data_IF_278314519854
#
_entry.id   IF_278314519854
#
_cell.length_a   1.000
_cell.length_b   1.000
_cell.length_c   1.000
_cell.angle_alpha   90.00
_cell.angle_beta   90.00
_cell.angle_gamma   90.00
#
_symmetry.space_group_name_H-M   'P 1'
#
loop_
_entity.id
_entity.type
_entity.pdbx_description
1 polymer ?
#
# COMPACT_ATOMS: atom_id res chain seq x y z
N UNK A 1 -8.66 -12.76 6.76
CA UNK A 1 -8.92 -11.80 5.91
C UNK A 1 -10.66 -11.51 6.14
N UNK A 2 -11.01 -10.54 6.77
CA UNK A 2 -12.19 -9.65 6.62
C UNK A 2 -13.03 -9.18 5.36
N UNK A 3 -13.76 -8.46 5.79
CA UNK A 3 -14.60 -8.05 4.46
C UNK A 3 -13.79 -7.00 3.19
N UNK A 4 -12.08 -7.44 2.85
CA UNK A 4 -11.31 -6.65 1.99
C UNK A 4 -11.86 -7.05 0.49
N UNK A 5 -12.22 -6.44 -0.31
CA UNK A 5 -12.14 -6.95 -1.54
C UNK A 5 -10.92 -6.52 -2.35
N UNK A 6 -9.83 -7.39 -2.57
CA UNK A 6 -8.82 -7.45 -2.85
C UNK A 6 -8.86 -7.71 -4.60
N UNK A 7 -8.18 -6.86 -5.30
CA UNK A 7 -7.37 -7.05 -7.08
C UNK A 7 -6.43 -7.35 -6.65
N UNK A 8 -5.87 -8.10 -8.03
CA UNK A 8 -4.57 -8.33 -8.19
C UNK A 8 -4.33 -8.70 -9.47
N UNK A 9 -3.40 -7.65 -10.02
CA UNK A 9 -2.55 -7.03 -11.18
C UNK A 9 -1.86 -8.34 -11.72
N UNK A 10 -2.26 -9.05 -12.74
CA UNK A 10 -0.97 -9.85 -13.50
C UNK A 10 -0.93 -10.36 -14.98
N UNK A 11 0.58 -10.62 -15.35
CA UNK A 11 0.65 -10.94 -16.66
C UNK A 11 0.00 -11.67 -17.30
N UNK A 12 -0.44 -11.70 -18.28
CA UNK A 12 -1.15 -12.76 -19.14
C UNK A 12 0.03 -13.98 -19.51
N UNK A 13 -0.65 -15.21 -19.28
CA UNK A 13 -1.91 -15.57 -19.17
C UNK A 13 -2.30 -15.71 -17.89
N UNK A 14 -4.06 -15.17 -17.44
CA UNK A 14 -4.64 -14.71 -16.01
C UNK A 14 -4.92 -16.35 -15.37
N UNK A 15 -4.94 -17.31 -15.91
CA UNK A 15 -5.41 -19.04 -15.86
C UNK A 15 -4.67 -19.35 -14.74
N UNK A 16 -3.01 -19.40 -14.78
CA UNK A 16 -1.71 -19.78 -13.98
C UNK A 16 -1.79 -19.48 -12.85
N UNK A 17 -2.39 -18.11 -12.76
CA UNK A 17 -2.28 -17.14 -10.88
C UNK A 17 -3.59 -17.63 -10.60
N UNK A 18 -4.87 -17.73 -11.04
CA UNK A 18 -6.09 -18.19 -10.65
C UNK A 18 -6.03 -19.53 -9.94
N UNK A 19 -5.30 -20.43 -10.77
CA UNK A 19 -4.22 -22.15 -10.35
C UNK A 19 -4.19 -21.90 -8.83
N UNK A 20 -2.86 -21.24 -9.02
CA UNK A 20 -2.56 -20.90 -7.54
C UNK A 20 -2.92 -20.05 -6.60
N UNK A 21 -3.42 -19.29 -6.76
CA UNK A 21 -4.39 -18.56 -5.81
C UNK A 21 -5.78 -19.57 -5.26
N UNK A 22 -6.31 -20.79 -5.94
CA UNK A 22 -7.28 -21.70 -5.73
C UNK A 22 -6.16 -22.50 -4.86
N UNK A 23 -5.07 -23.13 -5.28
CA UNK A 23 -4.24 -24.02 -4.10
C UNK A 23 -3.93 -23.33 -3.22
N UNK A 24 -3.48 -21.77 -3.05
CA UNK A 24 -3.45 -21.13 -2.01
C UNK A 24 -4.60 -20.58 -1.21
N UNK A 25 -5.78 -21.04 -1.20
CA UNK A 25 -6.96 -21.41 -0.72
C UNK A 25 -7.00 -19.86 -0.20
N UNK A 26 -6.93 -18.60 -1.24
CA UNK A 26 -7.52 -17.44 -1.29
C UNK A 26 -8.42 -17.17 -2.13
N UNK A 27 -10.13 -17.12 -1.26
CA UNK A 27 -11.58 -17.22 -2.37
C UNK A 27 -11.37 -15.38 -2.57
N UNK A 28 -10.87 -14.72 -2.00
CA UNK A 28 -11.92 -13.36 -2.39
C UNK A 28 -10.41 -12.40 -2.95
N UNK A 29 -9.79 -12.61 -4.05
CA UNK A 29 -8.83 -12.22 -4.75
C UNK A 29 -9.07 -12.19 -5.90
N UNK A 30 -9.80 -10.90 -6.82
CA UNK A 30 -10.09 -11.21 -8.28
C UNK A 30 -8.91 -10.49 -9.25
N UNK A 31 -8.60 -11.78 -10.11
CA UNK A 31 -7.23 -11.64 -10.89
C UNK A 31 -8.06 -10.86 -11.70
N UNK A 32 -7.16 -10.14 -12.91
CA UNK A 32 -7.12 -8.89 -13.60
C UNK A 32 -6.10 -8.81 -14.14
N UNK A 33 -5.90 -9.40 -15.90
CA UNK A 33 -4.78 -9.48 -16.26
C UNK A 33 -4.49 -8.12 -17.02
N UNK A 34 -3.31 -7.71 -17.71
CA UNK A 34 -3.05 -6.17 -18.25
C UNK A 34 -3.81 -6.16 -19.27
N UNK A 35 -3.63 -7.08 -20.61
CA UNK A 35 -5.08 -7.22 -21.80
C UNK A 35 -5.88 -6.66 -21.14
N UNK A 36 -6.86 -7.35 -19.91
CA UNK A 36 -8.22 -6.76 -19.94
C UNK A 36 -7.89 -5.51 -19.11
N UNK A 37 -7.06 -5.29 -18.47
CA UNK A 37 -6.88 -3.42 -18.07
C UNK A 37 -6.94 -2.51 -19.34
N UNK A 38 -5.99 -2.77 -19.80
CA UNK A 38 -6.30 -2.21 -21.43
C UNK A 38 -7.35 -2.08 -21.98
N UNK A 39 -8.27 -2.95 -22.57
CA UNK A 39 -9.66 -3.05 -23.38
C UNK A 39 -10.93 -3.02 -22.51
N UNK A 40 -10.60 -3.10 -21.18
CA UNK A 40 -12.27 -2.62 -20.49
C UNK A 40 -12.30 -1.81 -19.80
N UNK A 41 -11.09 -1.14 -18.83
CA UNK A 41 -11.02 -0.11 -18.00
C UNK A 41 -10.53 1.37 -18.31
N UNK A 42 -10.44 1.73 -19.81
CA UNK A 42 -9.75 2.56 -20.44
C UNK A 42 -10.77 3.55 -20.30
N UNK A 43 -12.49 3.84 -20.49
CA UNK A 43 -12.72 4.77 -19.32
C UNK A 43 -12.72 5.10 -18.44
N UNK A 44 -13.14 6.30 -17.70
CA UNK A 44 -13.04 6.96 -16.94
C UNK A 44 -13.80 6.48 -15.50
N UNK A 45 -15.11 6.30 -15.78
CA UNK A 45 -16.04 5.36 -15.14
C UNK A 45 -15.72 4.69 -14.29
N UNK A 46 -15.16 3.60 -15.78
CA UNK A 46 -14.74 2.09 -15.43
C UNK A 46 -13.66 2.21 -14.19
N UNK A 47 -12.88 2.93 -14.17
CA UNK A 47 -11.47 3.53 -13.66
C UNK A 47 -11.95 3.99 -12.31
N UNK A 48 -13.00 4.92 -11.84
CA UNK A 48 -13.60 4.60 -10.68
C UNK A 48 -14.60 4.05 -10.07
N UNK A 49 -15.07 3.26 -10.41
CA UNK A 49 -16.13 2.17 -10.40
C UNK A 49 -14.82 0.85 -9.91
N UNK A 50 -13.37 0.56 -10.46
CA UNK A 50 -12.82 -0.31 -10.04
C UNK A 50 -12.61 0.20 -8.68
N UNK A 51 -11.79 1.34 -8.63
CA UNK A 51 -11.41 2.36 -7.33
C UNK A 51 -12.42 2.20 -6.05
N UNK A 52 -13.73 2.22 -6.53
CA UNK A 52 -14.58 2.57 -5.29
C UNK A 52 -15.31 1.30 -4.88
N UNK A 53 -15.29 -0.11 -5.53
CA UNK A 53 -15.67 -1.12 -5.24
C UNK A 53 -14.84 -2.29 -4.60
N UNK A 54 -13.31 -2.11 -4.89
CA UNK A 54 -12.03 -2.95 -3.97
C UNK A 54 -11.18 -1.82 -3.09
N UNK A 55 -10.96 -2.79 -2.41
CA UNK A 55 -10.43 -1.70 -1.20
C UNK A 55 -8.99 -1.89 -1.18
N UNK A 56 -8.30 -3.08 -1.50
CA UNK A 56 -6.72 -3.14 -2.02
C UNK A 56 -6.41 -3.56 -3.14
N UNK A 57 -5.50 -2.83 -3.75
CA UNK A 57 -5.10 -3.28 -5.63
C UNK A 57 -3.50 -3.60 -4.62
N UNK A 58 -3.45 -5.14 -5.35
CA UNK A 58 -2.17 -5.69 -5.28
C UNK A 58 -1.71 -6.01 -7.27
N UNK A 59 -0.42 -6.35 -7.09
CA UNK A 59 0.28 -6.50 -8.40
C UNK A 59 1.68 -7.23 -8.57
N UNK A 60 1.46 -8.23 -9.43
CA UNK A 60 2.86 -8.49 -9.53
C UNK A 60 4.27 -7.44 -9.94
N UNK A 61 5.42 -7.54 -9.64
CA UNK A 61 6.66 -6.71 -9.37
C UNK A 61 6.77 -6.23 -11.01
N UNK A 62 6.68 -7.30 -12.00
CA UNK A 62 6.95 -6.98 -13.32
C UNK A 62 5.75 -5.94 -14.19
N UNK A 63 4.92 -5.90 -13.33
CA UNK A 63 3.66 -5.07 -14.32
C UNK A 63 3.26 -3.52 -13.37
N UNK A 64 4.02 -3.27 -12.28
CA UNK A 64 3.86 -2.29 -11.86
C UNK A 64 4.38 -0.98 -12.63
N UNK A 65 5.31 -0.88 -13.74
CA UNK A 65 5.86 -0.05 -14.13
C UNK A 65 4.65 0.24 -14.99
N UNK A 66 4.20 -0.07 -15.50
CA UNK A 66 2.57 -0.21 -16.49
C UNK A 66 1.65 0.32 -15.28
N UNK A 67 1.13 0.27 -14.23
CA UNK A 67 0.01 0.62 -14.26
C UNK A 67 -0.20 1.77 -13.90
N UNK A 68 0.41 2.97 -13.34
CA UNK A 68 0.20 3.86 -13.47
C UNK A 68 -0.45 4.90 -14.45
N UNK A 69 0.27 4.45 -16.07
CA UNK A 69 -0.47 4.74 -17.12
C UNK A 69 -1.85 4.21 -17.31
N UNK A 70 -2.08 2.65 -16.96
CA UNK A 70 -3.76 2.56 -16.75
C UNK A 70 -4.46 2.50 -16.12
N UNK A 71 -3.85 3.08 -14.35
CA UNK A 71 -4.95 3.38 -13.85
C UNK A 71 -5.43 4.87 -13.64
N UNK A 72 -4.59 5.22 -14.13
CA UNK A 72 -4.29 7.12 -14.13
C UNK A 72 -4.78 7.57 -13.01
N UNK A 73 -4.80 8.86 -12.72
CA UNK A 73 -4.85 9.88 -11.43
C UNK A 73 -5.31 9.26 -10.37
N UNK A 74 -7.04 8.60 -10.46
CA UNK A 74 -8.19 8.62 -9.58
C UNK A 74 -7.65 7.77 -8.51
N UNK A 75 -6.81 6.39 -8.99
CA UNK A 75 -6.34 5.80 -7.82
C UNK A 75 -4.91 6.38 -6.71
N UNK A 76 -4.08 6.94 -7.57
CA UNK A 76 -2.86 7.96 -6.84
C UNK A 76 -3.90 8.82 -6.01
N UNK A 77 -5.28 9.94 -6.26
CA UNK A 77 -5.90 10.62 -5.39
C UNK A 77 -6.02 10.30 -4.22
N UNK A 78 -6.60 8.63 -4.20
CA UNK A 78 -7.05 7.72 -2.73
C UNK A 78 -6.21 7.29 -2.36
N UNK A 79 -5.06 7.10 -2.27
CA UNK A 79 -3.71 6.21 -1.76
C UNK A 79 -4.29 4.71 -2.27
N UNK A 80 -5.01 4.79 -2.98
CA UNK A 80 -5.33 3.14 -3.88
C UNK A 80 -4.12 2.34 -4.43
N UNK A 81 -2.79 2.89 -4.53
CA UNK A 81 -2.06 2.61 -5.60
C UNK A 81 -1.24 1.07 -5.44
N UNK A 82 -1.41 -0.35 -6.63
CA UNK A 82 -1.23 -1.08 -6.58
C UNK A 82 0.39 -1.51 -5.65
N UNK A 83 0.07 -2.63 -4.61
CA UNK A 83 1.44 -2.79 -4.12
C UNK A 83 2.11 -4.18 -4.78
N UNK A 84 3.44 -4.36 -4.28
CA UNK A 84 4.26 -4.93 -4.80
C UNK A 84 3.97 -6.15 -4.33
N UNK A 85 3.70 -7.32 -5.58
CA UNK A 85 3.55 -9.13 -4.72
C UNK A 85 4.42 -9.56 -5.89
N UNK A 86 5.14 -10.19 -5.20
CA UNK A 86 6.21 -11.57 -6.28
C UNK A 86 5.52 -13.25 -5.71
N UNK A 87 4.94 -12.86 -6.63
CA UNK A 87 4.15 -14.40 -7.32
C UNK A 87 5.07 -15.35 -7.77
N UNK A 88 6.48 -15.51 -7.51
CA UNK A 88 7.51 -16.54 -8.31
C UNK A 88 7.60 -17.33 -7.04
N UNK A 89 7.52 -16.52 -6.03
CA UNK A 89 8.05 -17.60 -4.62
C UNK A 89 7.05 -18.56 -4.08
N UNK A 90 7.15 -19.56 -3.33
CA UNK A 90 6.52 -20.67 -3.41
C UNK A 90 5.45 -20.19 -1.65
N UNK A 91 5.41 -19.29 -1.09
CA UNK A 91 5.21 -18.81 -0.18
C UNK A 91 3.74 -17.88 -0.43
N UNK A 92 3.31 -17.72 -1.56
CA UNK A 92 2.48 -16.78 -2.28
C UNK A 92 1.48 -16.36 -1.03
N UNK A 93 0.96 -16.93 -0.11
CA UNK A 93 -0.07 -16.81 0.46
C UNK A 93 0.27 -15.98 2.04
N UNK A 94 1.67 -16.41 2.20
CA UNK A 94 2.14 -15.32 3.17
C UNK A 94 2.45 -13.80 2.89
N UNK A 95 3.05 -13.74 1.47
CA UNK A 95 3.15 -12.52 0.41
C UNK A 95 2.09 -11.76 0.67
N UNK A 96 1.21 -12.50 0.14
CA UNK A 96 -0.88 -11.83 0.03
C UNK A 96 -1.47 -11.23 1.70
N UNK A 97 -0.85 -11.89 2.48
CA UNK A 97 -1.05 -11.64 3.77
C UNK A 97 -0.28 -10.50 4.20
N UNK A 98 1.20 -10.33 4.13
CA UNK A 98 1.80 -9.12 4.76
C UNK A 98 0.96 -8.02 3.84
N UNK A 99 1.11 -8.11 2.23
CA UNK A 99 0.74 -7.14 1.52
C UNK A 99 -0.95 -6.22 2.15
N UNK A 100 -1.37 -7.13 2.31
CA UNK A 100 -2.85 -6.79 2.43
C UNK A 100 -3.15 -6.14 4.45
N UNK A 101 -2.39 -6.94 5.25
CA UNK A 101 -2.22 -6.50 6.87
C UNK A 101 -1.02 -5.89 7.19
N UNK A 102 -0.05 -5.63 5.55
CA UNK A 102 1.28 -4.88 6.24
C UNK A 102 0.22 -2.83 5.74
N UNK A 103 1.30 -2.12 6.26
CA UNK A 103 1.03 -0.92 5.58
C UNK A 103 2.02 -0.43 5.00
N UNK A 104 1.81 1.00 4.78
CA UNK A 104 1.99 1.70 2.74
C UNK A 104 3.12 2.60 3.12
N UNK A 105 4.34 2.43 2.95
CA UNK A 105 5.18 3.55 2.86
C UNK A 105 5.92 3.77 1.39
N UNK A 106 5.37 4.97 1.01
CA UNK A 106 5.46 5.52 -0.17
C UNK A 106 6.59 6.41 -0.01
N UNK A 107 7.85 6.64 -0.64
CA UNK A 107 8.77 7.84 -0.22
C UNK A 107 8.00 9.11 -1.29
N UNK A 108 7.90 10.69 -0.56
CA UNK A 108 7.43 11.13 -1.82
C UNK A 108 8.48 12.05 -2.07
N UNK A 109 8.38 12.56 -3.16
CA UNK A 109 9.51 13.73 -3.49
C UNK A 109 9.70 14.99 -2.75
N UNK A 110 9.30 14.72 -1.73
CA UNK A 110 9.31 15.84 -0.99
C UNK A 110 9.60 15.63 0.55
N UNK A 111 9.70 16.21 1.45
CA UNK A 111 10.28 16.66 2.79
C UNK A 111 8.97 15.64 3.60
N UNK A 112 8.13 15.44 3.74
CA UNK A 112 6.49 14.70 4.43
C UNK A 112 6.16 13.65 3.52
N UNK A 113 6.47 12.80 4.81
CA UNK A 113 5.30 11.20 4.31
C UNK A 113 4.48 11.27 5.52
N UNK A 114 3.67 10.77 4.92
CA UNK A 114 2.43 10.23 6.06
C UNK A 114 2.51 8.63 5.83
N UNK A 115 1.88 8.12 6.74
CA UNK A 115 2.03 6.71 6.86
C UNK A 115 1.00 6.34 7.65
N UNK A 116 -0.10 5.47 6.98
CA UNK A 116 -1.28 5.11 7.85
C UNK A 116 -1.03 3.73 9.40
N UNK A 117 -0.85 3.90 10.31
CA UNK A 117 -0.08 2.95 11.68
C UNK A 117 -1.28 2.17 11.98
N UNK A 118 -3.04 2.49 11.55
CA UNK A 118 -3.88 2.15 12.18
C UNK A 118 -5.53 2.72 12.22
N UNK A 119 -6.57 1.73 12.91
CA UNK A 119 -7.23 2.45 13.00
C UNK A 119 -8.30 2.99 14.59
N UNK A 120 -8.62 3.24 14.43
CA UNK A 120 -10.06 3.98 16.15
C UNK A 120 -10.10 2.81 16.27
N UNK A 121 -10.39 1.67 15.76
CA UNK A 121 -11.12 0.63 16.44
C UNK A 121 -9.78 -0.30 17.24
N UNK A 122 -8.88 -0.28 16.52
CA UNK A 122 -7.89 -0.80 17.39
C UNK A 122 -7.85 -0.52 19.01
N UNK A 123 -6.97 -1.85 19.82
CA UNK A 123 -6.74 -1.15 20.99
C UNK A 123 -5.24 -0.18 21.27
N UNK A 124 -5.45 0.53 22.23
CA UNK A 124 -4.05 1.25 22.17
C UNK A 124 -3.06 1.05 21.83
N UNK A 125 -2.76 -0.61 22.98
CA UNK A 125 -1.48 -1.01 22.88
C UNK A 125 -1.03 -1.60 21.54
N UNK A 126 -1.83 -2.15 20.56
CA UNK A 126 -1.65 -2.29 19.45
C UNK A 126 -1.08 -1.55 18.21
N UNK A 127 -1.58 -0.06 18.58
CA UNK A 127 -1.47 1.50 18.04
C UNK A 127 0.10 1.88 18.66
N UNK A 128 0.59 1.66 19.55
CA UNK A 128 1.79 2.27 19.95
C UNK A 128 2.63 1.09 19.46
N UNK A 129 2.48 -0.40 19.37
CA UNK A 129 3.30 -0.89 19.20
C UNK A 129 3.82 -0.99 17.42
N UNK A 130 2.63 -0.13 16.45
CA UNK A 130 2.67 -0.46 14.94
C UNK A 130 3.54 1.24 15.10
N UNK A 131 3.38 2.33 16.00
CA UNK A 131 4.06 3.33 15.37
C UNK A 131 5.23 2.90 15.79
N UNK A 132 6.03 2.29 16.94
CA UNK A 132 7.55 2.25 17.24
C UNK A 132 7.65 1.32 15.90
N UNK A 133 7.11 -0.08 15.46
CA UNK A 133 7.72 -0.99 14.59
C UNK A 133 7.52 0.09 12.98
N UNK A 134 6.68 0.74 12.61
CA UNK A 134 6.42 2.04 11.44
C UNK A 134 7.99 3.46 12.12
N UNK A 135 8.12 3.28 12.90
CA UNK A 135 9.41 4.07 12.79
C UNK A 135 10.58 3.60 12.54
N UNK A 136 10.38 2.39 13.27
CA UNK A 136 12.05 1.19 13.20
C UNK A 136 12.02 0.59 11.92
N UNK A 137 11.09 0.66 11.02
CA UNK A 137 11.33 0.27 9.54
C UNK A 137 11.36 1.44 8.01
N UNK A 138 10.89 2.52 8.75
CA UNK A 138 10.75 3.43 7.95
C UNK A 138 11.58 4.71 7.72
N UNK A 139 12.48 4.54 8.89
CA UNK A 139 13.48 5.52 9.36
C UNK A 139 14.55 4.82 8.10
N UNK A 140 14.93 3.57 8.54
CA UNK A 140 16.58 3.27 7.34
C UNK A 140 16.02 3.21 5.69
N UNK A 141 14.85 3.54 5.12
CA UNK A 141 14.14 3.11 3.72
C UNK A 141 14.52 4.81 3.50
N UNK A 142 14.98 5.95 4.64
CA UNK A 142 15.27 7.24 4.46
C UNK A 142 16.86 7.33 4.15
N UNK A 143 17.43 8.13 2.99
CA UNK A 143 18.77 7.86 3.19
C UNK A 143 19.17 9.18 3.88
N UNK A 144 19.70 8.63 5.15
CA UNK A 144 20.95 8.92 5.95
C UNK A 144 19.85 8.90 7.25
N UNK A 145 19.16 8.04 7.59
CA UNK A 145 18.73 7.51 9.22
C UNK A 145 17.56 8.17 10.45
N UNK A 146 17.94 8.83 11.44
CA UNK A 146 17.13 9.50 12.09
C UNK A 146 17.88 10.59 11.42
N UNK A 147 18.99 11.35 11.32
CA UNK A 147 19.48 12.16 10.65
C UNK A 147 18.62 12.98 9.93
N UNK A 148 18.32 12.54 8.86
CA UNK A 148 16.80 13.41 8.22
C UNK A 148 15.59 13.69 8.48
N UNK A 149 15.28 13.25 10.04
CA UNK A 149 14.44 12.76 10.69
C UNK A 149 14.04 14.60 11.44
N UNK A 150 13.23 15.26 10.80
CA UNK A 150 13.43 16.82 11.65
C UNK A 150 12.11 16.68 12.46
N UNK A 151 11.13 16.23 12.49
CA UNK A 151 9.71 15.88 13.25
C UNK A 151 9.20 14.67 12.54
N UNK A 152 8.08 14.05 13.60
CA UNK A 152 7.52 12.89 13.95
C UNK A 152 5.82 13.86 14.26
N UNK A 153 4.73 13.50 13.55
CA UNK A 153 3.68 14.00 13.99
C UNK A 153 2.73 12.99 13.94
N UNK A 154 1.92 12.78 14.51
CA UNK A 154 0.62 11.90 15.16
C UNK A 154 -0.75 12.48 14.53
N UNK A 155 -1.00 12.12 13.89
CA UNK A 155 -2.58 13.10 13.33
C UNK A 155 -3.88 11.74 12.93
N UNK A 156 -4.91 12.12 13.52
CA UNK A 156 -6.33 11.43 13.03
C UNK A 156 -6.82 12.30 11.51
N UNK A 157 -7.70 12.01 10.52
CA UNK A 157 -8.20 12.72 9.44
C UNK A 157 -8.53 13.86 9.68
N UNK A 158 -8.92 14.37 11.30
CA UNK A 158 -9.68 15.47 11.11
C UNK A 158 -9.18 16.58 12.75
N UNK A 159 -7.97 15.82 13.04
CA UNK A 159 -7.65 16.09 14.33
C UNK A 159 -6.21 16.67 13.92
N UNK A 160 -5.63 17.99 15.00
CA UNK A 160 -4.53 18.39 14.80
C UNK A 160 -3.61 17.57 14.66
N UNK A 161 -2.23 17.95 14.97
CA UNK A 161 -0.86 16.81 14.61
C UNK A 161 -0.51 17.02 15.62
N UNK A 162 -0.55 15.98 16.57
CA UNK A 162 0.72 15.63 17.85
C UNK A 162 1.86 15.63 17.86
N UNK A 163 3.00 16.01 17.86
CA UNK A 163 4.02 15.85 17.88
C UNK A 163 4.68 14.91 18.86
N UNK A 164 5.19 13.84 18.36
CA UNK A 164 6.15 12.81 18.82
C UNK A 164 7.29 12.76 18.96
N UNK A 165 8.39 13.34 17.96
CA UNK A 165 9.31 13.89 17.59
C UNK A 165 9.84 15.16 17.56
N UNK A 166 10.29 16.00 18.03
CA UNK A 166 11.26 16.83 17.26
C UNK A 166 12.50 16.96 17.29
N UNK A 167 13.38 16.98 16.59
CA UNK A 167 14.89 17.50 16.52
C UNK A 167 14.80 19.00 17.28
N UNK A 168 15.87 19.08 18.52
CA UNK A 168 16.33 20.11 18.61
C UNK A 168 16.68 21.12 17.97
N UNK A 169 16.04 22.20 17.08
CA UNK A 169 16.97 22.65 16.11
C UNK A 169 17.83 23.63 16.95
N UNK A 170 18.84 23.23 17.18
CA UNK A 170 20.37 23.69 17.47
C UNK A 170 20.67 24.88 16.94
N UNK A 171 20.15 26.25 17.26
CA UNK A 171 20.73 27.94 17.25
C UNK A 171 22.50 26.91 17.38
N UNK A 172 22.69 26.93 15.95
CA UNK A 172 24.40 27.41 16.11
C UNK A 172 24.71 29.20 15.62
N UNK A 173 24.59 29.20 17.63
CA UNK A 173 25.53 30.30 18.31
C UNK A 173 27.49 30.06 17.69
#
# INVERSE_FOLDING_TARGET
LGECDVVLFTKDPQREYKDKLAAAQVERVKVIGIDKLRKKYVEYEAKRNLCSGHDVFLSDDRVLPLLPKLLGKSFFKKSKQPAAVDLTRKNVRESLRQAVEGTRFLPPSGTLVSVLVGFSDQPQAHLVANVLAVAKQAVPKLKGDWDVVQALYLKSAESVALPLYQRPSGSKE
#
